data_IF_445730428581
#
_entry.id   IF_445730428581
#
_cell.length_a   1.000
_cell.length_b   1.000
_cell.length_c   1.000
_cell.angle_alpha   90.00
_cell.angle_beta   90.00
_cell.angle_gamma   90.00
#
_symmetry.space_group_name_H-M   'P 1'
#
loop_
_entity.id
_entity.type
_entity.pdbx_description
1 polymer ?
#
# COMPACT_ATOMS: atom_id res chain seq x y z
N UNK A 1 -3.58 -8.09 -15.67
CA UNK A 1 -2.91 -8.74 -14.11
C UNK A 1 -1.73 -8.30 -13.54
N UNK A 2 -1.79 -7.84 -12.59
CA UNK A 2 -1.09 -6.87 -11.94
C UNK A 2 0.57 -8.12 -11.25
N UNK A 3 1.65 -7.94 -11.24
CA UNK A 3 2.07 -8.41 -10.20
C UNK A 3 3.45 -7.77 -9.46
N UNK A 4 3.36 -7.71 -8.40
CA UNK A 4 4.73 -6.93 -8.14
C UNK A 4 5.91 -8.12 -7.43
N UNK A 5 7.23 -7.82 -7.20
CA UNK A 5 8.45 -8.84 -7.02
C UNK A 5 8.94 -8.07 -6.67
N UNK A 6 9.62 -8.17 -5.57
CA UNK A 6 11.20 -8.47 -4.68
C UNK A 6 12.44 -9.29 -5.76
N UNK A 7 13.48 -8.52 -6.13
CA UNK A 7 14.92 -9.61 -6.83
C UNK A 7 15.73 -9.20 -5.74
N UNK A 8 16.49 -10.20 -4.93
CA UNK A 8 17.59 -10.22 -3.89
C UNK A 8 18.77 -10.57 -4.76
N UNK A 9 19.87 -9.88 -4.94
CA UNK A 9 21.08 -9.89 -5.22
C UNK A 9 22.35 -9.53 -4.49
N UNK A 10 23.26 -8.45 -5.13
CA UNK A 10 23.96 -8.04 -4.27
C UNK A 10 23.54 -6.43 -4.04
N UNK A 11 22.52 -6.07 -4.78
CA UNK A 11 21.49 -5.10 -4.50
C UNK A 11 20.40 -5.71 -4.63
N UNK A 12 19.30 -4.96 -4.01
CA UNK A 12 18.02 -4.92 -3.92
C UNK A 12 17.12 -4.38 -5.02
N UNK A 13 16.14 -4.74 -5.59
CA UNK A 13 15.37 -4.11 -6.65
C UNK A 13 14.00 -4.67 -5.73
N UNK A 14 12.80 -3.49 -6.23
CA UNK A 14 11.61 -3.76 -6.02
C UNK A 14 10.79 -3.12 -7.17
N UNK A 15 9.70 -4.33 -7.98
CA UNK A 15 9.26 -3.75 -9.34
C UNK A 15 7.64 -4.22 -9.30
N UNK A 16 7.21 -3.78 -10.40
CA UNK A 16 5.69 -4.24 -10.62
C UNK A 16 5.56 -4.04 -11.94
N UNK A 17 4.63 -4.77 -12.75
CA UNK A 17 3.58 -4.75 -14.01
C UNK A 17 2.83 -3.82 -13.49
N UNK A 18 2.41 -2.47 -13.96
CA UNK A 18 0.85 -2.40 -13.74
C UNK A 18 0.01 -2.56 -15.47
N UNK A 19 -0.63 -3.54 -15.15
CA UNK A 19 -1.45 -4.19 -16.60
C UNK A 19 -3.28 -4.19 -16.24
N UNK A 20 -3.33 -2.76 -17.28
CA UNK A 20 -4.65 -2.96 -17.15
C UNK A 20 -5.53 -2.43 -18.55
N UNK A 21 -6.18 -2.66 -18.93
CA UNK A 21 -6.98 -2.27 -19.86
C UNK A 21 -6.95 -1.25 -21.08
N UNK A 22 -7.11 -0.09 -20.19
CA UNK A 22 -6.63 1.46 -20.61
C UNK A 22 -6.44 2.08 -19.88
N UNK A 23 -4.98 3.40 -20.63
CA UNK A 23 -4.34 4.29 -19.29
C UNK A 23 -5.63 5.00 -18.41
N UNK A 24 -4.38 5.41 -17.64
CA UNK A 24 -5.79 5.67 -16.88
C UNK A 24 -5.03 7.31 -16.26
N UNK A 25 -4.28 8.02 -16.93
CA UNK A 25 -3.18 8.90 -16.73
C UNK A 25 -2.13 8.55 -16.50
N UNK A 26 -1.44 7.77 -15.57
CA UNK A 26 -0.68 7.64 -14.89
C UNK A 26 0.90 8.17 -15.56
N UNK A 27 1.28 8.76 -14.56
CA UNK A 27 2.74 9.54 -14.94
C UNK A 27 3.54 9.09 -13.46
N UNK A 28 4.94 9.36 -14.13
CA UNK A 28 6.10 9.17 -12.95
C UNK A 28 5.93 10.36 -12.35
N UNK A 29 5.93 10.22 -10.58
CA UNK A 29 5.11 11.12 -9.94
C UNK A 29 6.57 10.87 -9.00
N UNK A 30 7.37 12.61 -8.88
CA UNK A 30 8.32 12.91 -7.45
C UNK A 30 7.55 13.87 -6.77
N UNK A 31 7.54 13.26 -5.21
CA UNK A 31 6.73 13.78 -4.11
C UNK A 31 8.19 14.61 -3.17
N UNK A 32 8.52 15.71 -3.28
CA UNK A 32 9.97 16.06 -2.39
C UNK A 32 9.34 16.34 -0.96
N UNK A 33 10.49 16.08 0.12
CA UNK A 33 10.01 16.15 1.44
C UNK A 33 9.47 17.06 2.11
N UNK A 34 8.88 18.20 1.47
CA UNK A 34 8.35 19.34 2.14
C UNK A 34 6.72 19.79 1.29
N UNK A 35 6.68 19.09 0.37
CA UNK A 35 5.22 19.25 -0.27
C UNK A 35 4.65 18.05 0.13
N UNK A 36 2.98 19.40 1.01
CA UNK A 36 2.14 19.15 2.35
C UNK A 36 1.37 17.99 1.71
N UNK A 37 0.69 17.16 2.87
CA UNK A 37 -0.06 16.19 1.93
C UNK A 37 -1.34 16.73 2.95
N UNK A 38 -2.90 16.60 2.62
CA UNK A 38 -3.81 16.57 3.53
C UNK A 38 -4.71 15.48 3.36
N UNK A 39 -4.82 14.51 4.65
CA UNK A 39 -5.57 13.57 4.79
C UNK A 39 -6.41 13.75 5.30
N UNK A 40 -7.63 13.09 5.05
CA UNK A 40 -9.14 12.78 5.29
C UNK A 40 -9.14 12.96 6.72
N UNK A 41 -8.53 11.97 7.52
CA UNK A 41 -9.09 12.40 9.36
C UNK A 41 -7.69 12.05 9.97
N UNK A 42 -6.05 12.63 9.06
CA UNK A 42 -5.32 12.51 10.09
C UNK A 42 -4.49 13.92 10.01
N UNK A 43 -5.33 15.27 9.01
CA UNK A 43 -4.91 16.36 9.43
C UNK A 43 -3.85 16.79 8.06
N UNK A 44 -2.88 17.42 8.09
CA UNK A 44 -1.37 17.91 7.67
C UNK A 44 -0.41 17.42 7.31
N UNK A 45 0.52 16.29 6.63
CA UNK A 45 1.47 16.51 6.77
C UNK A 45 2.86 16.91 6.06
N UNK A 46 3.32 18.14 6.69
CA UNK A 46 4.10 19.10 6.22
C UNK A 46 5.89 18.45 5.89
N UNK A 47 6.21 17.34 6.58
CA UNK A 47 7.47 17.13 6.74
C UNK A 47 7.30 15.21 6.59
N UNK A 48 8.16 15.19 5.59
CA UNK A 48 7.95 13.58 5.06
C UNK A 48 8.94 12.67 4.19
N UNK A 49 9.02 11.81 4.02
CA UNK A 49 10.15 10.95 3.31
C UNK A 49 9.99 11.38 1.57
N UNK A 50 11.00 12.20 0.47
CA UNK A 50 10.82 12.19 -0.74
C UNK A 50 10.46 11.04 -1.05
N UNK A 51 9.41 10.75 -2.17
CA UNK A 51 8.86 9.21 -3.12
C UNK A 51 9.33 9.80 -4.60
N UNK A 52 9.17 8.52 -5.20
CA UNK A 52 9.27 8.68 -6.43
C UNK A 52 8.83 7.19 -6.89
N UNK A 53 7.35 7.69 -7.72
CA UNK A 53 6.64 6.23 -7.99
C UNK A 53 5.90 6.91 -9.39
N UNK A 54 4.56 5.63 -9.42
CA UNK A 54 3.87 5.83 -10.82
C UNK A 54 2.32 6.17 -10.26
N UNK A 55 1.98 7.31 -10.55
CA UNK A 55 0.61 7.95 -9.84
C UNK A 55 -0.12 8.50 -10.86
N UNK A 56 -1.21 8.65 -10.59
CA UNK A 56 -2.01 9.77 -11.03
C UNK A 56 -2.47 11.03 -10.16
N UNK A 57 -2.40 12.25 -10.90
CA UNK A 57 -1.96 12.79 -10.56
C UNK A 57 -3.79 13.76 -10.27
N UNK A 58 -4.53 13.67 -9.47
CA UNK A 58 -6.09 14.58 -9.20
C UNK A 58 -5.51 15.77 -8.20
N UNK A 59 -6.43 16.70 -9.29
CA UNK A 59 -6.31 17.83 -8.03
C UNK A 59 -4.94 18.02 -7.04
N UNK A 60 -3.77 18.07 -7.89
CA UNK A 60 -2.60 18.15 -6.37
C UNK A 60 -2.33 17.00 -6.17
N UNK A 61 -2.61 16.36 -6.16
CA UNK A 61 -2.97 14.66 -5.10
C UNK A 61 -2.29 13.74 -6.06
N UNK A 62 -0.90 12.72 -5.63
CA UNK A 62 -0.51 11.79 -6.13
C UNK A 62 -1.14 10.59 -5.67
N UNK A 63 -2.18 9.71 -6.65
CA UNK A 63 -2.96 8.52 -6.04
C UNK A 63 -1.80 7.64 -6.70
N UNK A 64 -0.97 7.63 -5.95
CA UNK A 64 0.33 6.32 -6.20
C UNK A 64 -0.58 4.85 -6.66
N UNK A 65 -0.24 4.32 -7.89
CA UNK A 65 0.17 2.32 -8.05
C UNK A 65 0.73 2.01 -7.20
N UNK A 66 2.26 2.60 -6.98
CA UNK A 66 3.64 2.22 -6.39
C UNK A 66 3.93 3.39 -6.35
N UNK A 67 4.89 2.94 -5.06
CA UNK A 67 6.33 4.23 -4.82
C UNK A 67 7.15 3.71 -4.17
N UNK A 68 8.25 4.48 -4.28
CA UNK A 68 9.85 3.78 -3.19
C UNK A 68 10.44 5.36 -2.63
N UNK A 69 9.98 5.43 -1.77
CA UNK A 69 10.37 6.56 -0.56
C UNK A 69 12.76 6.57 -0.93
N UNK A 70 13.06 7.72 -0.28
CA UNK A 70 13.99 8.13 -0.05
C UNK A 70 15.41 6.81 1.07
N UNK A 71 14.31 6.56 1.79
CA UNK A 71 14.82 5.10 2.83
C UNK A 71 15.17 3.95 2.23
N UNK A 72 14.49 4.01 0.71
CA UNK A 72 14.32 2.48 -0.04
C UNK A 72 12.98 1.74 0.31
N UNK A 73 12.01 2.06 1.03
CA UNK A 73 11.05 1.12 1.82
C UNK A 73 10.43 1.81 0.02
N UNK A 74 9.34 0.19 -0.43
CA UNK A 74 8.68 0.28 -1.57
C UNK A 74 7.41 -0.19 -1.44
N UNK A 75 6.35 0.20 -2.10
CA UNK A 75 5.28 -0.28 -2.08
C UNK A 75 4.65 -0.43 -3.14
N UNK A 76 3.85 -1.17 -3.39
CA UNK A 76 2.71 -1.63 -4.86
C UNK A 76 1.42 -1.64 -4.25
N UNK A 77 0.33 -1.37 -4.72
CA UNK A 77 -1.27 -1.76 -4.44
C UNK A 77 -1.70 -2.54 -5.93
N UNK A 78 -2.25 -3.63 -5.61
CA UNK A 78 -2.88 -4.60 -6.37
C UNK A 78 -4.13 -4.71 -6.70
N UNK A 79 -5.06 -5.04 -7.36
CA UNK A 79 -6.56 -5.46 -7.49
C UNK A 79 -6.31 -6.57 -6.76
N UNK A 80 -7.64 -6.60 -6.27
CA UNK A 80 -7.99 -7.38 -5.10
C UNK A 80 -9.73 -7.34 -4.99
N UNK A 81 -10.10 -7.44 -5.89
CA UNK A 81 -11.53 -7.25 -6.19
C UNK A 81 -12.41 -8.61 -5.36
N UNK A 82 -13.31 -8.53 -4.77
CA UNK A 82 -14.23 -9.37 -4.24
C UNK A 82 -13.70 -9.75 -3.18
N UNK A 83 -12.60 -9.19 -2.54
CA UNK A 83 -12.10 -9.92 -1.46
C UNK A 83 -11.55 -8.76 -0.59
N UNK A 84 -11.50 -7.27 -0.84
CA UNK A 84 -10.93 -6.27 -0.25
C UNK A 84 -12.44 -5.55 0.34
N UNK A 85 -12.04 -5.38 1.74
CA UNK A 85 -13.18 -4.78 2.75
C UNK A 85 -12.78 -3.88 3.66
N UNK A 86 -13.41 -2.58 3.88
CA UNK A 86 -12.64 -1.25 4.05
C UNK A 86 -14.03 -1.07 5.49
N UNK A 87 -12.98 -0.44 6.68
CA UNK A 87 -13.99 -0.24 7.64
C UNK A 87 -14.35 1.18 7.37
N UNK A 88 -15.46 1.78 8.44
CA UNK A 88 -15.96 2.96 8.33
C UNK A 88 -15.08 3.69 9.28
N UNK A 89 -14.86 4.69 9.25
CA UNK A 89 -13.83 5.51 10.51
C UNK A 89 -14.50 5.55 11.68
N UNK A 90 -13.29 5.08 12.46
CA UNK A 90 -13.66 5.04 13.84
C UNK A 90 -13.28 6.05 15.13
N UNK A 91 -13.57 6.92 15.47
CA UNK A 91 -13.11 7.61 16.28
C UNK A 91 -12.97 7.77 17.87
N UNK A 92 -13.65 6.39 18.37
CA UNK A 92 -13.11 5.51 19.54
C UNK A 92 -12.39 5.29 19.78
N UNK A 93 -11.56 5.09 21.31
CA UNK A 93 -10.71 4.41 21.44
C UNK A 93 -10.75 2.97 21.91
N UNK A 94 -10.11 1.55 20.88
CA UNK A 94 -10.28 0.28 21.49
C UNK A 94 -9.32 0.18 21.99
N UNK A 95 -9.93 -0.78 23.23
CA UNK A 95 -8.72 -1.33 24.35
C UNK A 95 -8.16 0.35 24.62
N UNK A 96 -8.05 1.29 24.41
CA UNK A 96 -7.20 2.58 25.38
C UNK A 96 -6.44 3.15 23.50
N UNK A 97 -7.01 2.19 22.76
CA UNK A 97 -5.63 2.50 21.43
C UNK A 97 -6.10 2.96 20.71
N UNK A 98 -6.02 4.22 20.39
CA UNK A 98 -6.83 5.53 19.20
C UNK A 98 -6.04 4.63 17.48
N UNK A 99 -7.47 4.85 16.74
CA UNK A 99 -6.64 4.08 15.25
C UNK A 99 -6.53 5.36 14.62
N UNK A 100 -5.63 5.20 13.64
CA UNK A 100 -5.28 5.99 12.61
C UNK A 100 -6.42 5.79 11.68
N UNK A 101 -7.28 6.55 11.32
CA UNK A 101 -8.18 6.34 10.45
C UNK A 101 -7.52 6.32 8.92
N UNK A 102 -7.16 5.97 8.03
CA UNK A 102 -6.48 6.61 6.73
C UNK A 102 -7.56 5.89 5.19
N UNK A 103 -8.17 6.62 4.59
CA UNK A 103 -8.17 6.50 3.12
C UNK A 103 -7.98 5.53 2.44
N UNK A 104 -8.10 4.78 1.49
CA UNK A 104 -6.79 3.48 1.09
C UNK A 104 -6.32 3.94 -0.05
N UNK A 105 -6.62 4.94 -0.88
CA UNK A 105 -5.96 5.57 -1.20
C UNK A 105 -4.86 6.53 -0.95
N UNK A 106 -5.08 6.96 0.17
CA UNK A 106 -3.86 7.48 1.12
C UNK A 106 -2.83 6.26 1.64
N UNK A 107 -3.14 5.59 1.61
CA UNK A 107 -2.52 4.79 2.54
C UNK A 107 -0.57 4.77 2.03
N UNK A 108 -0.60 4.30 1.07
CA UNK A 108 0.99 4.54 0.33
C UNK A 108 1.86 6.13 0.69
N UNK A 109 1.10 7.16 0.79
CA UNK A 109 1.54 8.32 1.21
C UNK A 109 1.78 8.03 2.87
N UNK A 110 0.63 7.46 3.63
CA UNK A 110 0.81 7.25 5.20
C UNK A 110 1.64 6.74 5.23
N UNK A 111 2.15 5.58 4.57
CA UNK A 111 3.53 4.86 5.12
C UNK A 111 4.47 5.06 4.18
N UNK A 112 4.65 5.49 3.24
CA UNK A 112 6.13 5.77 2.60
C UNK A 112 6.39 7.30 2.91
N UNK A 113 5.65 8.07 3.75
CA UNK A 113 5.84 9.26 3.96
C UNK A 113 6.40 9.13 5.40
N UNK A 114 6.35 8.22 6.36
CA UNK A 114 6.77 8.38 7.77
C UNK A 114 7.57 7.08 7.79
N UNK A 115 7.67 6.28 7.16
CA UNK A 115 8.18 4.82 7.69
C UNK A 115 9.81 5.09 6.73
N UNK A 116 10.82 4.27 7.47
CA UNK A 116 11.95 4.18 6.70
C UNK A 116 12.30 2.90 6.64
N UNK A 117 11.61 1.59 6.69
CA UNK A 117 11.77 0.36 7.12
C UNK A 117 10.51 -0.57 7.25
N UNK A 118 10.52 -1.82 6.67
CA UNK A 118 8.92 -2.59 6.91
C UNK A 118 8.66 -3.14 8.40
N UNK A 119 10.20 -2.59 9.19
CA UNK A 119 9.71 -3.11 11.07
C UNK A 119 8.88 -1.69 11.17
N UNK A 120 8.91 0.02 10.25
CA UNK A 120 8.42 0.94 11.25
C UNK A 120 6.98 0.69 10.56
N UNK A 121 6.81 0.56 9.26
CA UNK A 121 5.52 0.27 8.64
C UNK A 121 4.47 -0.59 9.59
N UNK A 122 5.08 -1.99 10.41
CA UNK A 122 4.13 -3.06 10.70
C UNK A 122 4.02 -2.26 11.87
N UNK A 123 4.31 -1.56 12.70
CA UNK A 123 4.21 -0.81 13.84
C UNK A 123 2.98 0.41 13.48
N UNK A 124 2.83 0.73 12.53
CA UNK A 124 2.26 1.54 12.18
C UNK A 124 0.92 1.00 11.84
N UNK A 125 1.16 0.07 10.52
CA UNK A 125 -0.10 -0.73 10.70
C UNK A 125 -0.43 -1.40 11.62
N UNK A 126 -0.27 -1.91 12.56
CA UNK A 126 -0.94 -2.84 14.09
C UNK A 126 -1.64 -1.48 14.59
N UNK A 127 -1.75 -0.25 14.63
CA UNK A 127 -3.08 0.81 14.54
C UNK A 127 -3.82 1.56 13.75
N UNK A 128 -3.81 1.55 12.46
CA UNK A 128 -4.27 1.96 11.20
C UNK A 128 -5.85 1.16 11.02
N UNK A 129 -6.56 2.21 10.75
CA UNK A 129 -7.58 1.45 10.10
C UNK A 129 -7.83 1.94 8.73
N UNK A 130 -7.56 1.42 8.15
CA UNK A 130 -8.28 1.42 6.32
C UNK A 130 -9.61 2.01 6.18
N UNK A 131 -9.64 2.87 5.78
CA UNK A 131 -10.98 3.42 5.42
C UNK A 131 -11.96 3.37 4.22
N UNK A 132 -13.08 2.90 3.86
CA UNK A 132 -14.09 2.69 2.59
C UNK A 132 -14.43 4.01 2.30
N UNK A 133 -13.33 5.46 2.10
CA UNK A 133 -13.55 6.54 2.44
C UNK A 133 -13.01 6.78 0.47
N UNK A 134 -13.99 7.58 -0.32
CA UNK A 134 -13.60 7.28 -1.78
C UNK A 134 -12.56 8.96 -2.05
N UNK A 135 -11.78 9.20 -2.74
CA UNK A 135 -10.88 10.18 -3.17
C UNK A 135 -12.10 11.46 -3.87
N UNK A 136 -12.77 10.96 -4.80
CA UNK A 136 -13.96 12.00 -4.95
C UNK A 136 -15.39 10.91 -5.84
N UNK A 137 -16.17 11.59 -6.24
CA UNK A 137 -17.06 11.17 -6.97
C UNK A 137 -16.52 10.52 -8.04
N UNK A 138 -15.91 11.27 -8.67
CA UNK A 138 -15.44 10.42 -9.91
C UNK A 138 -13.90 8.90 -9.95
N UNK A 139 -13.37 9.11 -8.35
CA UNK A 139 -12.55 8.18 -7.97
C UNK A 139 -12.83 7.31 -7.06
N UNK A 140 -13.88 6.47 -7.10
CA UNK A 140 -14.39 5.69 -5.97
C UNK A 140 -13.67 5.22 -5.06
N UNK A 141 -13.49 4.33 -4.12
CA UNK A 141 -12.94 3.13 -3.26
C UNK A 141 -12.65 1.87 -4.35
N UNK A 142 -11.38 2.02 -4.51
CA UNK A 142 -10.67 1.09 -4.83
C UNK A 142 -9.91 -0.33 -4.00
N UNK A 143 -10.23 -1.56 -4.65
CA UNK A 143 -10.20 -2.61 -3.71
C UNK A 143 -9.20 -3.61 -4.07
N UNK A 144 -8.09 -3.13 -2.98
CA UNK A 144 -6.77 -3.52 -3.01
C UNK A 144 -6.21 -4.35 -2.18
N UNK A 145 -5.16 -4.65 -2.36
CA UNK A 145 -3.87 -5.43 -1.46
C UNK A 145 -2.60 -4.54 -1.54
N UNK A 146 -1.38 -4.65 -0.71
CA UNK A 146 -0.26 -4.20 -1.19
C UNK A 146 0.68 -5.04 -0.69
N UNK A 147 1.52 -5.06 -1.01
CA UNK A 147 2.50 -5.54 -0.74
C UNK A 147 3.83 -4.55 -0.69
N UNK A 148 4.79 -4.50 0.30
CA UNK A 148 5.63 -3.18 1.03
C UNK A 148 7.04 -4.12 1.27
N UNK A 149 8.21 -3.73 1.27
CA UNK A 149 9.16 -4.38 1.06
C UNK A 149 10.42 -3.44 1.23
N UNK A 150 11.29 -3.60 1.38
CA UNK A 150 12.85 -3.05 2.04
C UNK A 150 13.86 -4.28 1.46
N UNK A 151 14.92 -4.00 1.78
CA UNK A 151 16.13 -5.10 1.79
C UNK A 151 16.38 -5.61 2.29
N UNK A 152 15.45 -5.95 3.47
CA UNK A 152 15.65 -7.03 4.81
C UNK A 152 14.27 -8.33 4.44
N UNK A 153 13.04 -7.08 4.47
CA UNK A 153 11.45 -7.72 4.65
C UNK A 153 10.71 -7.31 3.75
N UNK A 154 9.85 -8.36 3.17
CA UNK A 154 9.19 -8.14 2.57
C UNK A 154 7.79 -8.64 3.19
N UNK A 155 6.26 -7.99 3.22
CA UNK A 155 5.08 -8.27 4.06
C UNK A 155 3.86 -8.16 2.59
N UNK A 156 2.62 -8.07 2.78
CA UNK A 156 1.87 -8.43 2.07
C UNK A 156 0.75 -8.16 3.58
N UNK A 157 -0.19 -6.85 2.97
CA UNK A 157 -1.01 -5.87 3.33
C UNK A 157 -2.56 -6.24 2.46
N UNK A 158 -3.39 -6.71 3.44
CA UNK A 158 -4.45 -7.11 3.25
C UNK A 158 -5.87 -6.77 3.91
N UNK A 159 -6.82 -6.15 3.76
CA UNK A 159 -7.90 -5.96 4.99
C UNK A 159 -9.22 -6.08 3.93
N UNK A 160 -9.68 -7.73 4.79
CA UNK A 160 -10.75 -8.50 4.53
C UNK A 160 -11.52 -8.34 5.33
N UNK A 161 -12.84 -9.80 5.39
CA UNK A 161 -14.15 -9.77 6.06
C UNK A 161 -13.65 -9.63 7.68
N UNK A 162 -12.56 -9.93 7.75
CA UNK A 162 -12.10 -10.70 8.93
C UNK A 162 -11.38 -9.64 9.80
N UNK A 163 -10.81 -8.55 9.16
CA UNK A 163 -10.39 -7.27 9.53
C UNK A 163 -8.36 -7.61 8.76
N UNK A 164 -7.92 -6.58 9.36
CA UNK A 164 -6.14 -6.09 8.62
C UNK A 164 -5.38 -7.25 8.70
N UNK A 165 -4.65 -7.61 8.03
CA UNK A 165 -3.84 -8.78 8.06
C UNK A 165 -2.47 -8.15 7.37
N UNK A 166 -1.42 -8.63 8.25
CA UNK A 166 -0.06 -8.43 7.72
C UNK A 166 0.51 -9.69 7.73
N UNK A 167 1.19 -10.25 6.94
CA UNK A 167 1.38 -11.20 6.37
C UNK A 167 3.06 -11.09 5.93
N UNK A 168 3.97 -12.30 6.26
CA UNK A 168 5.34 -12.43 5.79
C UNK A 168 5.36 -12.85 4.39
N UNK A 169 5.89 -12.23 3.70
CA UNK A 169 5.99 -12.78 2.28
C UNK A 169 7.42 -13.02 2.01
N UNK A 170 7.85 -14.57 2.55
CA UNK A 170 9.30 -15.35 1.94
C UNK A 170 9.23 -15.37 0.69
N UNK A 171 8.34 -15.29 -0.53
CA UNK A 171 8.94 -15.65 -1.66
C UNK A 171 8.94 -14.01 -2.33
N UNK A 172 8.34 -12.90 -2.04
CA UNK A 172 8.92 -11.64 -2.57
C UNK A 172 7.84 -11.02 -3.73
N UNK A 173 6.65 -12.24 -3.78
CA UNK A 173 6.38 -12.13 -4.85
C UNK A 173 4.75 -11.85 -4.39
N UNK A 174 3.69 -11.09 -5.21
CA UNK A 174 2.62 -10.36 -4.59
C UNK A 174 1.99 -10.50 -6.44
N UNK A 175 0.72 -11.49 -6.65
CA UNK A 175 -0.23 -11.37 -7.70
C UNK A 175 -1.94 -10.67 -7.06
N UNK A 176 -2.40 -10.55 -8.16
CA UNK A 176 -3.71 -10.10 -7.65
C UNK A 176 -4.58 -11.01 -6.73
N UNK A 177 -5.97 -11.33 -7.05
CA UNK A 177 -6.67 -12.77 -6.55
C UNK A 177 -5.84 -13.60 -6.57
N UNK A 178 -6.14 -15.20 -5.73
CA UNK A 178 -6.57 -15.24 -4.46
C UNK A 178 -6.64 -14.64 -3.59
N UNK A 179 -6.32 -14.07 -2.29
CA UNK A 179 -6.40 -13.79 -0.67
C UNK A 179 -4.42 -14.15 -0.92
N UNK A 180 -3.35 -13.68 -0.13
CA UNK A 180 -2.07 -14.10 -0.22
C UNK A 180 -2.30 -15.47 0.54
N UNK A 181 -2.64 -15.82 1.64
CA UNK A 181 -2.74 -17.64 1.81
C UNK A 181 -2.91 -18.35 1.29
N UNK A 182 -3.65 -18.12 0.48
CA UNK A 182 -4.09 -18.98 -0.91
C UNK A 182 -3.30 -19.12 -2.37
N UNK A 183 -2.47 -17.56 -2.22
CA UNK A 183 -1.41 -17.95 -3.06
C UNK A 183 -0.68 -18.80 -2.62
N UNK A 184 0.05 -18.67 -1.34
CA UNK A 184 1.43 -19.50 -0.87
C UNK A 184 0.84 -20.45 -0.86
N UNK A 185 -0.32 -21.24 -0.46
CA UNK A 185 -1.28 -22.66 -0.53
C UNK A 185 -1.01 -23.13 -2.14
N UNK A 186 -0.77 -22.37 -3.25
CA UNK A 186 -1.27 -23.23 -4.51
C UNK A 186 0.26 -23.14 -4.59
N UNK A 187 1.24 -22.27 -4.27
CA UNK A 187 2.62 -21.98 -5.06
C UNK A 187 3.01 -23.86 -4.02
N UNK A 188 2.62 -24.54 -3.34
CA UNK A 188 3.34 -25.74 -2.93
C UNK A 188 2.99 -26.95 -4.38
N UNK A 189 1.63 -26.55 -5.08
CA UNK A 189 1.72 -27.24 -6.90
C UNK A 189 2.64 -27.10 -7.43
N UNK A 190 4.18 -26.18 -7.15
CA UNK A 190 5.22 -26.14 -7.95
C UNK A 190 6.03 -26.40 -7.76
N UNK A 191 6.24 -26.64 -6.41
CA UNK A 191 7.52 -27.07 -5.53
C UNK A 191 7.47 -28.66 -5.41
N UNK A 192 8.30 -28.98 -7.00
CA UNK A 192 9.17 -30.12 -7.03
C UNK A 192 9.97 -31.00 -5.93
#
# INVERSE_FOLDING_TARGET
>A
MCTAAVYKTKDFYFGRNLDYEFPYGEEVTITPRNYPFSFRFQGEMKQHYAMIGMAHVADDYPLYYDAINEKGLGMAGLNFVGNAVYGEPVFEKEEGIEKDNVAQFELPLWLLGQCASVKEARVLLSRINITNTPFNEKYPVSQLHWMIADRKETIVVEAVADGLHVYDNPVGVLANNPPFPQQMFRLNDYRS
#
